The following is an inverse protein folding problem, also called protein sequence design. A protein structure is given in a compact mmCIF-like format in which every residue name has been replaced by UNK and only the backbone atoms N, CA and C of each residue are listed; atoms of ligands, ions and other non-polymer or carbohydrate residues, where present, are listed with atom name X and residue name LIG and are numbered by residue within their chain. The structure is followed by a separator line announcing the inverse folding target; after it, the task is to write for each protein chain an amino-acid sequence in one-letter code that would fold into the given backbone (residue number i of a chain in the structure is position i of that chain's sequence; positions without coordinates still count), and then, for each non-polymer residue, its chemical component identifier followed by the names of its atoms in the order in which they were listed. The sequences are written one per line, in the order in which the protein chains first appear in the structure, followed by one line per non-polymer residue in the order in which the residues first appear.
data_IF_582252562312
#
_entry.id   IF_582252562312
#
_cell.length_a   1.000
_cell.length_b   1.000
_cell.length_c   1.000
_cell.angle_alpha   90.00
_cell.angle_beta   90.00
_cell.angle_gamma   90.00
#
_symmetry.space_group_name_H-M   'P 1'
#
loop_
_entity.id
_entity.type
_entity.pdbx_description
1 polymer ?
#
# COMPACT_ATOMS: atom_id res chain seq x y z
N UNK A 1 8.84 -3.62 -16.57
CA UNK A 1 8.47 -2.68 -15.39
C UNK A 1 7.99 -2.74 -14.45
N UNK A 2 6.86 -3.12 -14.46
CA UNK A 2 5.64 -3.20 -13.52
C UNK A 2 5.64 -4.78 -12.98
N UNK A 3 6.60 -5.77 -13.15
CA UNK A 3 5.81 -7.41 -12.90
C UNK A 3 7.12 -7.41 -11.60
N UNK A 4 8.45 -7.04 -12.08
CA UNK A 4 9.54 -6.92 -11.09
C UNK A 4 9.15 -6.05 -9.75
N UNK A 5 8.85 -4.49 -9.83
CA UNK A 5 7.75 -3.99 -8.82
C UNK A 5 6.74 -4.53 -8.14
N UNK A 6 5.84 -5.24 -8.76
CA UNK A 6 4.78 -5.97 -8.15
C UNK A 6 4.92 -7.12 -7.37
N UNK A 7 6.19 -7.98 -7.61
CA UNK A 7 6.66 -9.30 -6.74
C UNK A 7 7.30 -8.53 -5.65
N UNK A 8 8.32 -7.53 -5.85
CA UNK A 8 8.95 -7.17 -4.67
C UNK A 8 7.60 -6.37 -3.75
N UNK A 9 6.88 -5.62 -3.82
CA UNK A 9 6.01 -5.12 -3.21
C UNK A 9 5.05 -6.60 -2.58
N UNK A 10 4.71 -7.08 -2.98
CA UNK A 10 4.03 -8.41 -2.56
C UNK A 10 4.98 -9.16 -1.98
N UNK A 11 6.22 -9.16 -2.15
CA UNK A 11 6.78 -9.73 -0.70
C UNK A 11 7.01 -8.65 0.45
N UNK A 12 7.40 -7.68 0.02
CA UNK A 12 7.37 -6.65 1.69
C UNK A 12 5.89 -6.77 2.45
N UNK A 13 4.85 -7.24 1.54
CA UNK A 13 3.29 -6.76 2.20
C UNK A 13 3.04 -8.29 2.45
N UNK A 14 3.66 -9.22 2.11
CA UNK A 14 3.49 -10.78 2.95
C UNK A 14 4.20 -10.47 4.18
N UNK A 15 5.43 -10.00 3.83
CA UNK A 15 6.60 -10.09 5.37
C UNK A 15 5.82 -9.11 6.68
N UNK A 16 5.26 -8.32 6.38
CA UNK A 16 4.92 -7.33 7.02
C UNK A 16 3.60 -7.43 7.68
N UNK A 17 2.90 -7.93 6.64
CA UNK A 17 1.15 -7.58 7.14
C UNK A 17 1.11 -9.19 7.26
N UNK A 18 1.54 -10.01 6.21
CA UNK A 18 1.00 -11.18 6.32
C UNK A 18 -0.06 -11.37 4.91
N UNK A 19 -0.42 -10.64 4.47
CA UNK A 19 -1.14 -10.47 3.38
C UNK A 19 -0.70 -10.41 2.14
N UNK A 20 -1.40 -11.40 1.18
CA UNK A 20 -1.58 -11.38 -0.19
C UNK A 20 -2.23 -10.36 -1.13
N UNK A 21 -1.69 -9.99 -2.35
CA UNK A 21 -2.35 -8.95 -2.96
C UNK A 21 -2.06 -9.56 -4.05
N UNK A 22 -3.31 -9.34 -5.16
CA UNK A 22 -3.23 -9.94 -6.59
C UNK A 22 -2.84 -8.50 -7.71
N UNK A 23 -2.46 -9.45 -8.41
CA UNK A 23 -2.01 -8.10 -9.98
C UNK A 23 -3.26 -7.47 -10.35
N UNK A 24 -4.69 -7.51 -10.01
CA UNK A 24 -5.54 -7.17 -10.82
C UNK A 24 -5.47 -5.79 -9.26
N UNK A 25 -4.81 -5.82 -7.96
CA UNK A 25 -4.91 -5.04 -6.55
C UNK A 25 -4.08 -3.63 -7.26
N UNK A 26 -2.82 -4.34 -7.71
CA UNK A 26 -1.94 -3.46 -7.95
C UNK A 26 -1.98 -3.09 -9.74
N UNK A 27 -2.52 -3.29 -10.13
CA UNK A 27 -3.12 -2.39 -11.20
C UNK A 27 -4.07 -1.48 -11.28
N UNK A 28 -5.52 -1.72 -10.35
CA UNK A 28 -5.83 -0.29 -9.90
C UNK A 28 -5.23 0.37 -9.39
N UNK A 29 -4.52 0.01 -8.69
CA UNK A 29 -3.85 1.03 -7.75
C UNK A 29 -2.47 1.62 -8.62
N UNK A 30 -1.86 1.31 -9.64
CA UNK A 30 -1.28 2.29 -10.71
C UNK A 30 -2.27 3.31 -11.28
N UNK A 31 -3.35 3.09 -11.46
CA UNK A 31 -4.20 4.22 -11.97
C UNK A 31 -4.84 4.98 -11.31
N UNK A 32 -5.14 4.44 -9.73
CA UNK A 32 -5.35 5.37 -9.01
C UNK A 32 -4.27 6.34 -8.78
N UNK A 33 -3.05 6.39 -8.59
CA UNK A 33 -2.02 6.91 -8.32
C UNK A 33 -1.87 7.58 -9.79
N UNK A 34 -2.05 7.74 -10.73
CA UNK A 34 -2.31 8.25 -11.76
C UNK A 34 -3.39 9.64 -11.84
N UNK A 35 -4.47 9.75 -10.72
CA UNK A 35 -5.49 10.42 -10.56
C UNK A 35 -5.15 11.61 -9.49
N UNK A 36 -3.85 11.07 -8.62
CA UNK A 36 -3.08 12.15 -8.01
C UNK A 36 -3.38 12.36 -6.79
N UNK A 37 -4.86 12.05 -6.41
CA UNK A 37 -5.64 12.22 -5.17
C UNK A 37 -5.22 11.73 -3.96
N UNK A 38 -5.33 11.83 -2.33
CA UNK A 38 -4.68 11.13 -1.13
C UNK A 38 -6.93 11.03 -1.31
N UNK A 39 -7.02 9.33 -0.93
CA UNK A 39 -8.32 8.62 -0.69
C UNK A 39 -7.97 8.13 0.58
N UNK A 40 -8.92 8.14 1.49
CA UNK A 40 -9.27 7.78 2.94
C UNK A 40 -7.66 7.96 3.21
N UNK A 41 -6.85 8.52 3.77
CA UNK A 41 -5.78 8.26 4.36
C UNK A 41 -4.73 7.98 3.01
N UNK A 42 -4.81 7.46 1.98
CA UNK A 42 -4.17 6.32 1.46
C UNK A 42 -3.12 7.73 0.27
N UNK A 43 -1.74 7.68 0.36
CA UNK A 43 -1.08 8.38 -0.48
C UNK A 43 -1.28 8.21 -2.04
N UNK A 44 -1.12 8.73 -2.81
CA UNK A 44 -1.12 8.09 -4.28
C UNK A 44 0.13 8.30 -4.79
N UNK A 45 1.51 7.63 -3.60
CA UNK A 45 2.68 7.93 -3.45
C UNK A 45 2.67 5.92 -3.88
N UNK A 46 4.44 5.84 -4.56
CA UNK A 46 4.20 4.21 -4.95
C UNK A 46 5.12 3.59 -3.78
N UNK A 47 4.36 3.20 -2.97
CA UNK A 47 4.90 2.82 -1.42
C UNK A 47 4.00 1.44 -1.41
N UNK A 48 5.01 0.17 -0.86
CA UNK A 48 3.83 -0.98 -0.96
C UNK A 48 2.78 -0.95 0.50
N UNK A 49 3.05 -0.14 0.80
CA UNK A 49 2.19 0.26 2.63
C UNK A 49 0.90 1.13 1.79
N UNK A 50 0.65 1.96 0.98
CA UNK A 50 -0.27 2.51 0.47
C UNK A 50 -1.02 1.51 -0.34
N UNK A 51 0.09 0.49 -1.13
CA UNK A 51 -1.20 -0.66 -2.27
C UNK A 51 -1.40 -1.21 -1.18
N UNK A 52 -0.97 -1.68 -0.08
CA UNK A 52 -2.05 -2.67 0.82
C UNK A 52 -3.05 -1.91 1.79
N UNK A 53 -2.94 -1.09 2.40
CA UNK A 53 -4.18 -0.11 2.26
C UNK A 53 -5.15 0.61 1.22
N UNK A 54 -4.71 0.88 -0.18
CA UNK A 54 -5.40 0.66 -0.95
C UNK A 54 -6.21 -0.56 -1.19
N UNK A 55 -5.23 -1.55 -1.38
CA UNK A 55 -5.89 -3.37 -1.87
C UNK A 55 -6.73 -3.77 -0.49
N UNK A 56 -7.32 -3.09 0.58
CA UNK A 56 -7.99 -3.64 1.71
C UNK A 56 -9.04 -2.36 1.98
N UNK A 57 -9.30 -1.93 1.12
CA UNK A 57 -9.90 -0.23 1.38
C UNK A 57 -10.05 0.14 2.49
N UNK A 58 -9.12 0.34 3.47
CA UNK A 58 -8.67 1.12 4.56
C UNK A 58 -9.00 2.18 4.79
N UNK A 59 -9.32 2.73 6.19
CA UNK A 59 -9.76 4.05 6.63
C UNK A 59 -8.78 4.45 6.94
N UNK A 60 -9.01 6.35 6.71
CA UNK A 60 -7.57 6.86 7.62
C UNK A 60 -7.14 6.70 8.61
N UNK A 61 -7.67 6.73 9.73
CA UNK A 61 -7.33 5.88 10.71
C UNK A 61 -6.71 4.86 11.16
N UNK A 62 -7.22 3.36 9.99
CA UNK A 62 -6.35 2.51 10.04
C UNK A 62 -5.09 2.48 9.45
N UNK A 63 -5.07 3.38 8.22
CA UNK A 63 -3.44 3.80 7.69
C UNK A 63 -2.87 4.68 8.86
N UNK A 64 -3.24 5.38 9.31
CA UNK A 64 -2.85 6.38 10.32
C UNK A 64 -2.14 5.00 10.90
N UNK A 65 -2.88 4.17 11.99
CA UNK A 65 -2.32 3.17 12.89
C UNK A 65 -1.13 2.38 12.41
N UNK A 66 -1.04 2.63 11.30
CA UNK A 66 0.40 1.68 10.60
C UNK A 66 1.46 2.50 10.48
N UNK A 67 1.01 3.67 9.66
CA UNK A 67 2.33 4.69 9.95
C UNK A 67 2.77 5.03 11.56
N UNK A 68 2.12 5.51 12.57
CA UNK A 68 2.29 5.34 13.62
C UNK A 68 3.21 4.10 14.50
N UNK A 69 3.14 3.13 14.31
CA UNK A 69 3.33 1.97 14.29
C UNK A 69 4.39 1.66 13.57
N UNK A 70 4.98 2.09 12.39
CA UNK A 70 6.29 1.68 11.63
C UNK A 70 6.72 3.07 12.14
N UNK A 71 6.65 4.73 12.85
CA UNK A 71 7.48 5.55 13.38
C UNK A 71 7.95 5.26 14.87
N UNK A 72 7.31 4.31 15.32
CA UNK A 72 7.65 3.68 16.77
C UNK A 72 8.77 2.70 16.57
N UNK A 73 9.18 1.96 15.63
CA UNK A 73 10.01 1.24 15.50
C UNK A 73 11.11 1.71 14.80
N UNK A 74 10.89 2.83 14.50
CA UNK A 74 12.51 3.81 14.04
C UNK A 74 12.92 4.07 14.96
N UNK A 75 12.46 4.62 16.41
CA UNK A 75 12.63 5.13 17.81
C UNK A 75 12.83 4.12 18.55
#
# INVERSE_FOLDING_TARGET
MNDLLFKEFSKLIKKEFGAEITRQNYDKFVEYRAANKEINGVKPDFNWINLYAYSKGMTTDEVNKIRYERMRKVI
#
